data_IF_457454800400
#
_entry.id   IF_457454800400
#
_cell.length_a   1.000
_cell.length_b   1.000
_cell.length_c   1.000
_cell.angle_alpha   90.00
_cell.angle_beta   90.00
_cell.angle_gamma   90.00
#
_symmetry.space_group_name_H-M   'P 1'
#
loop_
_entity.id
_entity.type
_entity.pdbx_description
1 polymer ?
#
# COMPACT_ATOMS: atom_id res chain seq x y z
N UNK A 1 26.21 -4.90 10.04
CA UNK A 1 24.35 -4.86 10.23
C UNK A 1 24.65 -6.43 10.37
N UNK A 2 23.66 -6.73 11.31
CA UNK A 2 23.46 -7.91 11.37
C UNK A 2 21.93 -8.21 11.06
N UNK A 3 21.90 -9.06 10.04
CA UNK A 3 20.22 -9.06 9.37
C UNK A 3 18.92 -9.93 10.45
N UNK A 4 18.29 -9.02 10.92
CA UNK A 4 17.42 -9.27 11.66
C UNK A 4 15.92 -9.64 10.74
N UNK A 5 16.26 -11.04 10.53
CA UNK A 5 15.54 -12.28 9.56
C UNK A 5 15.00 -13.07 10.77
N UNK A 6 15.32 -13.52 12.23
CA UNK A 6 14.97 -14.08 12.64
C UNK A 6 13.90 -14.27 12.71
N UNK A 7 12.90 -13.58 12.75
CA UNK A 7 11.70 -13.33 12.43
C UNK A 7 10.15 -13.12 11.45
N UNK A 8 11.17 -13.46 10.34
CA UNK A 8 10.89 -13.51 8.52
C UNK A 8 10.36 -14.95 8.30
N UNK A 9 9.26 -15.10 8.44
CA UNK A 9 8.39 -16.27 8.08
C UNK A 9 8.71 -16.79 6.81
N UNK A 10 8.22 -15.82 5.95
CA UNK A 10 8.21 -15.81 4.41
C UNK A 10 8.62 -14.61 3.50
N UNK A 11 8.51 -14.48 2.06
CA UNK A 11 8.74 -13.38 1.20
C UNK A 11 8.26 -13.52 0.41
N UNK A 12 6.94 -13.59 -0.32
CA UNK A 12 5.97 -14.19 -1.01
C UNK A 12 6.14 -12.82 -2.26
N UNK A 13 6.54 -13.18 -3.46
CA UNK A 13 6.03 -12.44 -4.76
C UNK A 13 4.53 -12.52 -5.15
N UNK A 14 3.81 -11.20 -5.15
CA UNK A 14 2.37 -11.01 -5.20
C UNK A 14 2.03 -9.49 -6.05
N UNK A 15 1.00 -9.65 -6.12
CA UNK A 15 0.22 -8.19 -6.58
C UNK A 15 -0.88 -7.74 -5.21
N UNK A 16 -0.50 -6.36 -5.21
CA UNK A 16 -1.34 -5.71 -3.65
C UNK A 16 -2.99 -5.77 -4.32
N UNK A 17 -2.94 -5.88 -5.46
CA UNK A 17 -4.04 -5.93 -5.75
C UNK A 17 -4.79 -7.52 -6.34
N UNK A 18 -4.01 -8.44 -5.47
CA UNK A 18 -4.36 -9.66 -6.30
C UNK A 18 -3.54 -10.28 -5.50
N UNK A 19 -3.61 -10.37 -3.50
CA UNK A 19 -2.86 -11.26 -3.01
C UNK A 19 -2.76 -12.40 -2.91
N UNK A 20 -1.78 -13.52 -2.86
CA UNK A 20 -1.45 -14.74 -2.89
C UNK A 20 -1.87 -15.21 -1.38
N UNK A 21 -2.95 -14.48 -0.58
CA UNK A 21 -3.57 -14.89 1.07
C UNK A 21 -4.60 -15.43 0.85
N UNK A 22 -5.23 -16.33 1.83
CA UNK A 22 -6.45 -16.25 2.00
C UNK A 22 -7.05 -15.52 2.97
N UNK A 23 -8.07 -15.24 2.88
CA UNK A 23 -8.93 -14.56 3.88
C UNK A 23 -8.68 -14.64 5.28
N UNK A 24 -9.28 -13.29 6.22
CA UNK A 24 -8.72 -13.22 7.19
C UNK A 24 -7.55 -13.98 8.27
N UNK A 25 -6.49 -13.60 7.14
CA UNK A 25 -4.91 -14.74 7.61
C UNK A 25 -4.30 -13.65 8.96
N UNK A 26 -4.22 -12.12 8.32
CA UNK A 26 -2.91 -11.46 9.31
C UNK A 26 -3.92 -10.73 10.03
N UNK A 27 -3.18 -10.24 11.41
CA UNK A 27 -3.84 -10.01 12.51
C UNK A 27 -3.21 -7.74 12.29
N UNK A 28 -2.24 -7.90 11.50
CA UNK A 28 -1.86 -6.90 11.21
C UNK A 28 -0.88 -6.55 10.00
N UNK A 29 -1.51 -5.75 9.12
CA UNK A 29 -1.06 -4.81 7.47
C UNK A 29 -0.30 -3.95 8.02
N UNK A 30 0.81 -3.51 7.68
CA UNK A 30 1.63 -2.65 7.52
C UNK A 30 2.33 -1.95 6.11
N UNK A 31 2.35 -0.93 5.54
CA UNK A 31 2.32 -0.33 4.18
C UNK A 31 2.79 1.23 4.42
N UNK A 32 3.79 1.07 3.91
CA UNK A 32 5.00 2.42 3.85
C UNK A 32 4.90 2.81 2.07
N UNK A 33 4.81 4.16 2.00
CA UNK A 33 5.18 4.98 0.65
C UNK A 33 4.86 3.98 -0.61
N UNK A 34 4.09 3.49 -0.82
CA UNK A 34 3.89 2.21 -2.03
C UNK A 34 2.54 2.49 -2.36
N UNK A 35 1.14 2.93 -1.96
CA UNK A 35 -0.12 3.19 -2.04
C UNK A 35 -0.48 3.53 -3.35
N UNK A 36 0.48 5.24 -3.37
CA UNK A 36 0.55 6.06 -4.18
C UNK A 36 0.45 5.79 -5.57
N UNK A 37 1.39 4.51 -5.65
CA UNK A 37 1.88 4.45 -7.08
C UNK A 37 0.94 2.95 -7.88
N UNK A 38 -0.01 2.26 -6.85
CA UNK A 38 -0.81 1.61 -7.28
C UNK A 38 -2.14 2.13 -7.88
N UNK A 39 -2.09 1.70 -9.10
CA UNK A 39 -2.82 1.39 -10.23
C UNK A 39 -4.56 1.64 -9.96
N UNK A 40 -4.86 0.81 -9.50
CA UNK A 40 -6.47 0.66 -8.86
C UNK A 40 -5.90 0.18 -6.94
N UNK A 41 -6.28 1.63 -6.11
CA UNK A 41 -6.59 1.71 -5.22
C UNK A 41 -7.67 1.27 -4.06
N UNK A 42 -8.87 1.16 -4.65
CA UNK A 42 -9.53 0.32 -4.39
C UNK A 42 -10.08 -1.44 -4.15
N UNK A 43 -9.11 -1.53 -5.24
CA UNK A 43 -8.76 -3.04 -5.35
C UNK A 43 -7.84 -3.82 -4.30
N UNK A 44 -6.49 -2.78 -4.00
CA UNK A 44 -6.03 -3.13 -3.06
C UNK A 44 -6.27 -3.01 -1.47
N UNK A 45 -7.23 -1.82 -1.72
CA UNK A 45 -7.85 -1.56 -0.48
C UNK A 45 -8.64 -2.78 0.16
N UNK A 46 -9.30 -3.26 -0.79
CA UNK A 46 -10.51 -4.70 -1.02
C UNK A 46 -9.73 -5.55 -0.87
N UNK A 47 -8.58 -5.84 -1.32
CA UNK A 47 -7.72 -6.89 -0.69
C UNK A 47 -7.28 -6.80 0.40
N UNK A 48 -6.69 -6.07 1.03
CA UNK A 48 -6.02 -5.85 2.17
C UNK A 48 -7.37 -6.03 3.22
N UNK A 49 -8.50 -5.62 2.99
CA UNK A 49 -9.64 -5.83 3.93
C UNK A 49 -10.06 -7.53 3.87
N UNK A 50 -9.74 -7.89 2.62
CA UNK A 50 -10.25 -8.92 2.46
C UNK A 50 -9.09 -10.46 3.49
N UNK A 51 -7.40 -9.96 3.31
CA UNK A 51 -6.58 -10.92 4.07
C UNK A 51 -6.54 -10.50 5.48
N UNK A 52 -7.03 -9.09 6.18
CA UNK A 52 -6.58 -8.95 7.22
C UNK A 52 -8.39 -9.53 7.64
N UNK A 53 -7.71 -9.92 9.54
CA UNK A 53 -8.83 -10.10 10.36
C UNK A 53 -9.43 -9.44 10.89
N UNK A 54 -11.30 -9.35 11.17
CA UNK A 54 -12.11 -9.00 11.27
C UNK A 54 -11.82 -7.71 12.29
N UNK A 55 -10.74 -7.86 13.46
CA UNK A 55 -9.90 -7.48 14.65
C UNK A 55 -8.62 -7.13 13.99
N UNK A 56 -8.72 -7.48 12.85
CA UNK A 56 -6.90 -7.14 12.30
C UNK A 56 -6.61 -4.89 12.69
N UNK A 57 -5.46 -4.69 12.71
CA UNK A 57 -5.41 -3.37 12.24
C UNK A 57 -4.13 -3.03 11.03
N UNK A 58 -4.31 -2.26 9.81
CA UNK A 58 -4.15 -1.64 8.94
C UNK A 58 -3.36 -0.32 9.41
N UNK A 59 -1.68 -0.44 9.40
CA UNK A 59 -1.05 0.80 9.99
C UNK A 59 -0.60 1.08 8.28
N UNK A 60 -0.37 2.45 7.86
CA UNK A 60 0.05 2.79 6.98
C UNK A 60 0.55 4.64 7.17
N UNK A 61 1.80 4.67 6.32
CA UNK A 61 2.05 5.80 6.08
C UNK A 61 2.83 6.15 4.95
N UNK A 62 1.74 7.20 3.99
CA UNK A 62 1.96 7.64 2.67
C UNK A 62 1.76 9.07 2.90
N UNK A 63 1.69 9.63 1.74
CA UNK A 63 1.79 11.18 1.09
C UNK A 63 0.65 11.17 0.71
N UNK A 64 -0.75 11.97 1.38
CA UNK A 64 -1.37 12.58 1.55
C UNK A 64 -1.90 13.91 0.76
N UNK A 65 -2.79 14.27 -0.07
CA UNK A 65 -2.85 15.94 -0.94
C UNK A 65 -3.70 16.58 0.28
N UNK A 66 -3.88 17.79 0.35
CA UNK A 66 -4.41 18.77 1.09
C UNK A 66 -5.03 19.53 -0.30
N UNK A 67 -6.11 19.04 -0.62
CA UNK A 67 -6.80 20.08 -2.18
C UNK A 67 -6.41 19.34 -3.14
N UNK A 68 -6.96 19.78 -4.62
CA UNK A 68 -6.09 18.89 -5.59
C UNK A 68 -5.40 19.95 -5.97
N UNK A 69 -3.99 18.96 -6.83
CA UNK A 69 -3.18 19.23 -7.90
C UNK A 69 -3.80 19.49 -8.98
N UNK A 70 -2.87 20.72 -9.78
CA UNK A 70 -2.86 21.12 -11.10
C UNK A 70 -2.88 20.00 -12.61
N UNK A 71 -3.75 19.32 -13.13
CA UNK A 71 -3.26 18.41 -14.01
C UNK A 71 -2.26 18.17 -14.69
N UNK A 72 -1.54 19.37 -14.96
CA UNK A 72 -0.35 19.35 -15.45
C UNK A 72 0.57 18.81 -14.40
N UNK A 73 0.94 18.80 -13.19
CA UNK A 73 1.45 18.19 -12.21
C UNK A 73 1.20 16.73 -11.95
N UNK A 74 0.06 16.40 -12.09
CA UNK A 74 -1.17 15.09 -12.31
C UNK A 74 -0.32 14.05 -12.93
N UNK A 75 0.20 14.60 -14.55
CA UNK A 75 0.69 13.82 -15.20
C UNK A 75 2.20 13.84 -15.54
N UNK A 76 2.90 14.72 -14.45
CA UNK A 76 4.49 14.14 -14.54
C UNK A 76 5.02 13.06 -13.73
N UNK A 77 5.71 12.30 -14.57
CA UNK A 77 6.41 11.06 -14.08
C UNK A 77 7.42 11.31 -12.82
N UNK A 78 8.28 12.32 -12.72
CA UNK A 78 8.43 12.75 -11.43
C UNK A 78 7.91 12.80 -10.41
N UNK A 79 6.30 13.72 -10.35
CA UNK A 79 5.68 13.62 -9.13
C UNK A 79 4.79 12.33 -8.97
N UNK A 80 4.96 11.69 -9.93
CA UNK A 80 4.01 10.10 -9.74
C UNK A 80 5.03 9.34 -8.46
N UNK A 81 6.32 8.63 -9.38
CA UNK A 81 7.47 8.46 -8.94
C UNK A 81 7.82 8.35 -7.36
N UNK A 82 7.73 9.98 -7.53
CA UNK A 82 7.49 10.75 -5.58
C UNK A 82 6.60 10.16 -4.56
N UNK A 83 5.51 9.66 -5.26
CA UNK A 83 4.35 9.24 -3.91
C UNK A 83 3.52 10.45 -4.22
N UNK A 84 3.39 11.61 -5.16
CA UNK A 84 2.86 13.25 -4.91
C UNK A 84 1.85 13.05 -5.24
N UNK A 85 1.45 12.68 -6.79
CA UNK A 85 0.29 13.10 -7.87
C UNK A 85 -0.65 11.30 -7.40
N UNK A 86 0.36 10.81 -7.32
CA UNK A 86 -0.66 9.56 -6.29
C UNK A 86 -1.38 9.80 -5.20
N UNK A 87 -1.40 10.90 -4.83
CA UNK A 87 -1.46 11.29 -3.41
C UNK A 87 -3.37 10.79 -2.99
N UNK A 88 -3.12 10.08 -2.05
CA UNK A 88 -4.37 9.94 -1.12
C UNK A 88 -5.12 10.95 -0.64
N UNK A 89 -6.48 11.67 -0.93
CA UNK A 89 -7.09 12.85 -1.00
C UNK A 89 -8.17 12.47 0.35
#
# INVERSE_FOLDING_TARGET
MKSDKENIKESVKGDIEEMPFPDSTFDVIVSNCVLNLVPNKNKAFAEMKRVLKPSGHFCVSDVVLKGNLPEELMNEAEMYTSCVSGGLI
#
